data_IF_659246325939
#
_entry.id   IF_659246325939
#
_cell.length_a   1.000
_cell.length_b   1.000
_cell.length_c   1.000
_cell.angle_alpha   90.00
_cell.angle_beta   90.00
_cell.angle_gamma   90.00
#
_symmetry.space_group_name_H-M   'P 1'
#
loop_
_entity.id
_entity.type
_entity.pdbx_description
1 polymer ?
#
# COMPACT_ATOMS: atom_id res chain seq x y z
N UNK A 1 -21.47 -46.34 -21.24
CA UNK A 1 -20.54 -46.21 -20.08
C UNK A 1 -19.59 -45.36 -20.59
N UNK A 2 -19.65 -43.59 -20.27
CA UNK A 2 -18.66 -43.22 -19.53
C UNK A 2 -18.76 -41.18 -19.64
N UNK A 3 -18.46 -40.99 -18.10
CA UNK A 3 -19.10 -39.81 -17.54
C UNK A 3 -19.24 -38.41 -17.86
N UNK A 4 -19.59 -37.59 -17.42
CA UNK A 4 -20.05 -36.03 -17.72
C UNK A 4 -18.79 -35.33 -17.10
N UNK A 5 -18.05 -34.32 -17.44
CA UNK A 5 -18.48 -32.96 -16.52
C UNK A 5 -19.13 -31.68 -17.62
N UNK A 6 -19.53 -31.15 -16.81
CA UNK A 6 -20.14 -29.67 -17.29
C UNK A 6 -19.79 -28.51 -16.25
N UNK A 7 -18.74 -27.32 -16.59
CA UNK A 7 -18.62 -26.39 -16.49
C UNK A 7 -19.03 -25.55 -16.45
N UNK A 8 -19.78 -24.61 -15.70
CA UNK A 8 -20.61 -23.52 -15.39
C UNK A 8 -19.56 -22.28 -14.57
N UNK A 9 -19.19 -21.41 -15.13
CA UNK A 9 -18.75 -20.11 -14.84
C UNK A 9 -19.54 -19.75 -14.10
N UNK A 10 -19.38 -18.54 -13.11
CA UNK A 10 -20.01 -17.59 -12.69
C UNK A 10 -19.05 -16.48 -11.50
N UNK A 11 -18.64 -15.49 -12.24
CA UNK A 11 -19.38 -13.79 -12.12
C UNK A 11 -19.12 -13.52 -10.59
N UNK A 12 -18.93 -12.60 -10.01
CA UNK A 12 -17.80 -11.84 -8.93
C UNK A 12 -18.85 -10.71 -8.98
N UNK A 13 -19.80 -10.58 -8.04
CA UNK A 13 -20.53 -9.73 -7.39
C UNK A 13 -19.54 -9.50 -6.37
N UNK A 14 -19.19 -7.88 -6.23
CA UNK A 14 -18.74 -7.31 -5.03
C UNK A 14 -19.80 -6.98 -4.10
N UNK A 15 -19.63 -6.76 -2.58
CA UNK A 15 -20.98 -6.74 -2.01
C UNK A 15 -20.44 -6.13 -0.55
N UNK A 16 -20.84 -4.57 -0.17
CA UNK A 16 -20.43 -4.06 1.31
C UNK A 16 -20.30 -5.11 2.20
N UNK A 17 -19.03 -4.59 3.17
CA UNK A 17 -19.11 -5.67 4.40
C UNK A 17 -20.24 -5.05 5.48
N UNK A 18 -20.72 -5.50 5.83
CA UNK A 18 -21.90 -4.90 7.02
C UNK A 18 -21.01 -5.14 8.42
N UNK A 19 -21.20 -4.10 9.01
CA UNK A 19 -21.24 -4.11 10.71
C UNK A 19 -21.66 -5.57 11.06
N UNK A 20 -20.98 -6.94 11.61
CA UNK A 20 -21.44 -7.75 12.39
C UNK A 20 -22.14 -7.47 13.64
N UNK A 21 -23.20 -7.30 13.54
CA UNK A 21 -24.28 -7.20 14.51
C UNK A 21 -24.02 -8.91 15.00
N UNK A 22 -23.68 -9.23 15.98
CA UNK A 22 -23.02 -11.04 15.83
C UNK A 22 -24.61 -11.31 16.56
N UNK A 23 -25.47 -12.42 15.72
CA UNK A 23 -26.41 -12.32 16.10
C UNK A 23 -26.25 -13.33 17.58
N UNK A 24 -27.59 -12.69 18.62
CA UNK A 24 -27.41 -13.29 19.53
C UNK A 24 -27.68 -14.84 19.69
N UNK A 25 -26.16 -15.62 20.47
CA UNK A 25 -26.04 -16.63 20.44
C UNK A 25 -27.69 -17.61 20.82
N UNK A 26 -27.48 -18.59 20.97
CA UNK A 26 -28.93 -19.43 20.92
C UNK A 26 -28.43 -20.32 22.25
N UNK A 27 -29.27 -20.76 23.42
CA UNK A 27 -28.55 -21.06 24.50
C UNK A 27 -27.98 -22.43 24.24
N UNK A 28 -28.55 -23.02 23.54
CA UNK A 28 -27.81 -24.50 22.73
C UNK A 28 -26.60 -24.37 22.15
N UNK A 29 -26.10 -23.19 21.21
CA UNK A 29 -25.16 -22.43 20.46
C UNK A 29 -23.95 -22.96 21.84
N UNK A 30 -24.16 -21.90 23.11
CA UNK A 30 -23.59 -21.52 24.48
C UNK A 30 -22.98 -22.89 24.89
N UNK A 31 -23.86 -23.59 24.76
CA UNK A 31 -23.73 -25.09 25.68
C UNK A 31 -22.66 -26.15 24.74
N UNK A 32 -22.64 -25.79 23.01
CA UNK A 32 -21.97 -26.45 22.31
C UNK A 32 -20.49 -26.07 22.43
N UNK A 33 -20.12 -24.40 22.75
CA UNK A 33 -18.86 -23.89 22.39
C UNK A 33 -18.32 -24.25 24.08
N UNK A 34 -19.08 -23.74 25.12
CA UNK A 34 -18.80 -24.38 26.03
C UNK A 34 -18.22 -25.77 26.21
N UNK A 35 -18.94 -26.95 25.80
CA UNK A 35 -18.44 -28.26 25.59
C UNK A 35 -16.75 -28.42 24.92
N UNK A 36 -17.11 -27.80 23.57
CA UNK A 36 -15.60 -27.68 22.99
C UNK A 36 -14.25 -27.07 23.87
N UNK A 37 -14.76 -25.72 24.68
CA UNK A 37 -13.74 -24.97 25.06
C UNK A 37 -13.40 -26.03 26.10
N UNK A 38 -13.68 -27.00 27.01
CA UNK A 38 -13.80 -27.57 27.71
C UNK A 38 -12.89 -28.78 26.95
N UNK A 39 -13.21 -29.42 26.15
CA UNK A 39 -12.79 -30.22 25.32
C UNK A 39 -11.12 -29.87 24.96
N UNK A 40 -10.85 -28.43 24.70
CA UNK A 40 -9.93 -27.90 24.33
C UNK A 40 -8.90 -27.47 25.45
N UNK A 41 -9.38 -27.67 26.63
CA UNK A 41 -8.54 -27.59 27.64
C UNK A 41 -8.37 -25.77 28.09
N UNK A 42 -9.52 -25.02 27.59
CA UNK A 42 -9.58 -23.69 27.51
C UNK A 42 -10.28 -23.33 28.84
N UNK A 43 -11.26 -24.25 29.30
CA UNK A 43 -11.88 -23.83 30.76
C UNK A 43 -10.94 -24.43 32.10
N UNK A 44 -10.81 -24.02 33.05
CA UNK A 44 -10.46 -24.30 34.43
C UNK A 44 -11.40 -24.85 35.25
N UNK A 45 -11.73 -25.84 36.12
CA UNK A 45 -12.13 -26.05 36.95
C UNK A 45 -11.62 -26.35 38.39
N UNK A 46 -12.68 -25.92 39.48
CA UNK A 46 -11.84 -26.01 40.69
C UNK A 46 -10.29 -25.16 41.40
N UNK A 47 -9.65 -25.20 42.03
CA UNK A 47 -8.39 -24.42 42.97
C UNK A 47 -7.56 -24.68 41.20
N UNK A 48 -7.64 -24.84 40.30
CA UNK A 48 -6.33 -24.92 39.70
C UNK A 48 -6.07 -23.96 38.86
N UNK A 49 -4.68 -23.31 38.37
CA UNK A 49 -3.67 -22.16 38.24
C UNK A 49 -5.02 -21.42 37.19
N UNK A 50 -5.40 -20.26 37.39
CA UNK A 50 -6.06 -19.25 36.38
C UNK A 50 -4.77 -18.32 36.24
N UNK A 51 -4.92 -17.65 34.69
CA UNK A 51 -6.00 -18.59 33.78
C UNK A 51 -5.82 -19.63 33.09
N UNK A 52 -6.45 -20.42 32.21
CA UNK A 52 -6.26 -20.99 31.24
C UNK A 52 -4.84 -21.53 30.76
N UNK A 53 -4.24 -22.58 30.36
CA UNK A 53 -3.15 -22.45 29.33
C UNK A 53 -3.45 -22.38 27.92
N UNK A 54 -2.90 -21.00 27.94
CA UNK A 54 -3.65 -20.79 26.46
C UNK A 54 -2.67 -21.52 25.12
N UNK A 55 -3.18 -22.31 24.40
CA UNK A 55 -2.54 -22.74 23.28
C UNK A 55 -1.44 -21.79 22.73
N UNK A 56 -0.03 -22.19 22.29
CA UNK A 56 1.10 -22.07 22.32
C UNK A 56 1.09 -21.14 21.61
N UNK A 57 1.33 -19.50 22.24
CA UNK A 57 1.95 -18.49 21.33
C UNK A 57 2.73 -18.67 20.71
N UNK A 58 2.74 -18.53 19.33
CA UNK A 58 3.83 -18.49 18.17
C UNK A 58 4.54 -17.94 18.24
N UNK A 59 5.49 -18.77 18.43
CA UNK A 59 6.89 -18.29 18.74
C UNK A 59 7.56 -16.46 18.01
N UNK A 60 7.87 -15.92 19.47
CA UNK A 60 8.17 -15.03 18.69
C UNK A 60 9.14 -14.78 18.33
N UNK A 61 9.76 -13.52 18.04
CA UNK A 61 11.45 -13.42 17.27
C UNK A 61 12.26 -14.37 17.76
N UNK A 62 13.16 -14.71 18.07
CA UNK A 62 14.41 -15.48 18.61
C UNK A 62 15.49 -14.19 18.65
N UNK A 63 15.95 -14.59 20.07
CA UNK A 63 16.94 -13.03 20.13
C UNK A 63 17.68 -13.22 18.84
N UNK A 64 18.32 -13.92 18.17
CA UNK A 64 19.18 -14.00 17.01
C UNK A 64 18.61 -13.15 16.01
N UNK A 65 17.32 -13.54 15.75
CA UNK A 65 16.64 -13.09 14.71
C UNK A 65 16.61 -11.59 15.13
N UNK A 66 16.18 -11.27 16.33
CA UNK A 66 16.19 -9.35 16.19
C UNK A 66 17.52 -8.76 16.95
N UNK A 67 18.26 -9.23 16.45
CA UNK A 67 19.98 -9.10 16.35
C UNK A 67 19.98 -9.16 15.32
N UNK A 68 19.91 -9.85 14.15
CA UNK A 68 20.14 -9.88 12.66
C UNK A 68 19.36 -8.84 12.00
N UNK A 69 17.95 -8.13 12.39
CA UNK A 69 16.96 -7.31 11.94
C UNK A 69 17.69 -5.76 12.07
N UNK A 70 18.00 -5.80 13.71
CA UNK A 70 18.76 -4.63 14.39
C UNK A 70 19.67 -4.19 13.51
N UNK A 71 21.28 -5.37 13.20
CA UNK A 71 22.24 -4.94 12.44
C UNK A 71 22.13 -4.41 11.00
N UNK A 72 20.65 -5.34 10.19
CA UNK A 72 20.49 -4.42 8.53
C UNK A 72 19.66 -3.15 9.35
N UNK A 73 19.58 -3.07 9.95
CA UNK A 73 18.45 -1.49 10.18
C UNK A 73 19.24 -0.88 9.89
N UNK A 74 20.45 -0.95 10.88
CA UNK A 74 21.67 -0.33 11.31
C UNK A 74 22.63 -0.05 10.16
N UNK A 75 22.72 -0.91 9.22
CA UNK A 75 23.55 -1.05 8.05
C UNK A 75 22.59 -0.04 7.09
N UNK A 76 21.47 -0.23 7.06
CA UNK A 76 20.33 0.43 6.17
C UNK A 76 20.35 2.00 6.51
N UNK A 77 21.20 2.17 7.77
CA UNK A 77 20.78 3.68 8.11
C UNK A 77 19.32 4.34 8.72
N UNK A 78 18.64 3.47 8.89
CA UNK A 78 16.54 3.44 9.08
C UNK A 78 17.27 3.44 11.16
N UNK A 79 17.83 3.09 11.78
CA UNK A 79 18.70 3.39 13.55
C UNK A 79 19.15 4.60 13.63
N UNK A 80 18.50 5.49 14.15
CA UNK A 80 19.44 6.64 14.66
C UNK A 80 19.42 6.70 16.58
N UNK A 81 20.35 7.40 16.90
CA UNK A 81 20.67 7.70 18.04
C UNK A 81 20.87 8.79 18.66
N UNK A 82 19.95 8.79 19.55
CA UNK A 82 19.60 10.30 20.32
C UNK A 82 18.05 10.93 19.62
N UNK A 83 18.03 11.83 20.35
CA UNK A 83 16.28 12.47 20.19
C UNK A 83 15.97 13.47 19.08
N UNK A 84 17.76 14.25 18.83
CA UNK A 84 17.49 14.90 17.76
C UNK A 84 17.75 14.28 16.43
N UNK A 85 17.50 13.21 16.24
CA UNK A 85 18.35 12.45 15.15
C UNK A 85 17.06 11.54 14.48
N UNK A 86 15.81 11.87 15.21
CA UNK A 86 14.60 11.10 14.42
C UNK A 86 14.07 12.23 14.14
N UNK A 87 13.18 11.79 12.77
CA UNK A 87 13.18 10.37 12.22
C UNK A 87 15.03 9.92 11.30
N UNK A 88 14.93 9.06 10.80
CA UNK A 88 16.40 8.97 10.48
C UNK A 88 16.35 9.36 9.07
N UNK A 89 17.27 9.69 8.46
CA UNK A 89 17.97 10.11 6.83
C UNK A 89 16.95 9.65 5.85
N UNK A 90 15.41 9.89 5.27
CA UNK A 90 15.18 9.10 4.25
C UNK A 90 15.84 9.11 3.31
N UNK A 91 16.04 7.87 2.60
CA UNK A 91 16.82 7.62 0.94
C UNK A 91 15.85 8.35 0.46
N UNK A 92 17.25 9.28 -0.11
CA UNK A 92 16.91 10.17 -0.83
C UNK A 92 16.05 9.31 -2.32
N UNK A 93 14.56 9.85 -2.44
CA UNK A 93 14.54 9.36 -3.55
C UNK A 93 15.24 10.17 -4.79
N UNK A 94 15.25 9.72 -5.50
CA UNK A 94 16.01 10.70 -6.84
C UNK A 94 15.00 11.75 -6.83
N UNK A 95 15.62 12.96 -6.69
CA UNK A 95 14.44 13.95 -6.42
C UNK A 95 15.27 14.82 -8.32
N UNK A 96 13.51 14.91 -8.93
CA UNK A 96 13.74 15.99 -9.94
C UNK A 96 14.93 17.39 -9.83
N UNK A 97 15.80 16.63 -10.62
CA UNK A 97 16.57 18.87 -10.61
C UNK A 97 16.26 19.75 -11.13
N UNK A 98 16.41 20.81 -10.48
CA UNK A 98 15.42 21.97 -11.35
C UNK A 98 15.41 21.79 -12.56
N UNK A 99 16.48 21.60 -13.14
CA UNK A 99 16.50 21.65 -14.58
C UNK A 99 15.41 20.89 -15.21
N UNK A 100 15.64 19.79 -15.14
CA UNK A 100 14.26 18.57 -14.85
C UNK A 100 12.90 19.19 -14.46
N UNK A 101 12.58 19.66 -13.65
CA UNK A 101 11.52 20.17 -13.50
C UNK A 101 10.97 21.42 -14.74
N UNK A 102 11.82 22.44 -14.54
CA UNK A 102 11.72 23.74 -15.62
C UNK A 102 11.43 23.20 -17.22
N UNK A 103 12.13 22.12 -17.31
CA UNK A 103 11.68 21.47 -18.75
C UNK A 103 10.58 20.95 -18.80
N UNK A 104 10.14 20.06 -17.86
CA UNK A 104 8.89 19.52 -18.06
C UNK A 104 7.79 20.62 -17.59
N UNK A 105 7.66 21.87 -17.28
CA UNK A 105 6.79 22.70 -17.25
C UNK A 105 6.91 23.58 -18.70
N UNK A 106 7.89 23.71 -19.49
CA UNK A 106 8.23 24.06 -20.56
C UNK A 106 7.37 23.03 -21.72
N UNK A 107 7.26 22.03 -21.52
CA UNK A 107 6.73 20.80 -22.38
C UNK A 107 4.72 20.82 -22.28
N UNK A 108 4.74 20.75 -20.53
CA UNK A 108 3.41 20.93 -20.30
C UNK A 108 2.68 22.09 -20.97
N UNK A 109 3.57 23.45 -20.71
CA UNK A 109 2.73 24.39 -21.90
C UNK A 109 2.98 24.59 -22.95
N UNK A 110 3.78 23.96 -23.91
CA UNK A 110 3.40 24.11 -25.09
C UNK A 110 2.72 22.52 -25.74
N UNK A 111 2.57 22.09 -24.65
CA UNK A 111 1.18 20.74 -25.05
C UNK A 111 0.01 21.38 -24.87
N UNK A 112 0.01 22.63 -24.03
CA UNK A 112 -1.27 22.99 -23.88
C UNK A 112 -2.30 22.83 -22.53
N UNK A 113 -1.64 22.38 -21.70
CA UNK A 113 -1.74 21.23 -20.29
C UNK A 113 -2.09 22.24 -19.49
N UNK A 114 -1.41 23.76 -19.65
CA UNK A 114 -1.37 25.03 -18.57
C UNK A 114 -3.15 25.75 -19.10
N UNK A 115 -3.71 25.48 -20.40
CA UNK A 115 -4.66 26.21 -20.50
C UNK A 115 -6.08 25.56 -19.32
N UNK A 116 -5.74 24.26 -19.42
CA UNK A 116 -7.15 23.37 -18.71
C UNK A 116 -7.37 23.72 -17.39
N UNK A 117 -6.04 24.00 -16.94
CA UNK A 117 -5.96 24.75 -15.79
C UNK A 117 -6.44 26.13 -15.16
N UNK A 118 -6.60 26.75 -16.21
CA UNK A 118 -6.81 28.09 -15.62
C UNK A 118 -8.21 28.87 -15.28
N UNK A 119 -8.02 28.88 -13.96
CA UNK A 119 -9.09 28.82 -13.01
C UNK A 119 -9.41 28.34 -11.74
N UNK A 120 -10.57 28.23 -11.21
CA UNK A 120 -10.80 28.11 -9.87
C UNK A 120 -11.02 26.08 -10.13
N UNK A 121 -11.46 26.18 -11.18
CA UNK A 121 -11.92 24.39 -11.91
C UNK A 121 -10.73 23.46 -12.18
N UNK A 122 -11.18 22.41 -11.86
CA UNK A 122 -10.38 20.98 -12.20
C UNK A 122 -10.88 20.67 -13.15
N UNK A 123 -9.93 20.15 -14.45
CA UNK A 123 -10.42 20.14 -15.36
C UNK A 123 -10.08 18.34 -15.32
N UNK A 124 -11.88 17.99 -16.29
CA UNK A 124 -11.90 16.68 -16.25
C UNK A 124 -10.40 15.77 -17.02
N UNK A 125 -9.64 14.88 -16.36
CA UNK A 125 -9.16 14.40 -17.10
C UNK A 125 -9.31 13.37 -18.01
N UNK A 126 -10.72 12.78 -17.95
CA UNK A 126 -11.58 11.67 -18.98
C UNK A 126 -12.04 12.34 -19.93
N UNK A 127 -12.16 13.76 -20.61
CA UNK A 127 -11.82 14.51 -21.46
C UNK A 127 -11.01 13.90 -22.59
N UNK A 128 -11.94 13.88 -24.09
CA UNK A 128 -10.66 13.46 -24.97
C UNK A 128 -10.07 14.56 -25.13
N UNK A 129 -10.11 16.12 -25.13
CA UNK A 129 -9.34 16.99 -24.66
C UNK A 129 -8.28 16.97 -23.84
N UNK A 130 -8.42 16.76 -22.64
CA UNK A 130 -7.18 16.27 -21.50
C UNK A 130 -6.54 15.19 -22.34
N UNK A 131 -7.04 14.18 -22.33
CA UNK A 131 -6.24 13.19 -23.28
C UNK A 131 -5.26 13.55 -24.48
N UNK A 132 -5.73 13.89 -25.12
CA UNK A 132 -4.83 14.76 -26.46
C UNK A 132 -3.73 15.58 -26.04
N UNK A 133 -4.20 16.79 -25.51
CA UNK A 133 -2.91 17.41 -24.59
C UNK A 133 -2.32 16.62 -23.62
N UNK A 134 -2.09 15.51 -23.09
CA UNK A 134 -1.66 14.94 -22.22
C UNK A 134 -0.64 13.63 -23.20
N UNK A 135 -1.54 13.25 -24.19
CA UNK A 135 -0.57 12.61 -24.70
C UNK A 135 0.52 13.48 -26.07
N UNK A 136 0.16 14.49 -26.13
CA UNK A 136 0.97 15.51 -26.88
C UNK A 136 2.26 15.39 -25.80
N UNK A 137 2.23 15.59 -24.69
CA UNK A 137 3.27 16.12 -23.75
C UNK A 137 3.92 14.86 -23.32
N UNK A 138 3.10 13.90 -23.01
CA UNK A 138 4.49 12.88 -22.93
C UNK A 138 5.38 11.88 -24.11
N UNK A 139 4.88 12.58 -25.00
CA UNK A 139 5.42 12.27 -26.19
C UNK A 139 6.06 13.38 -26.81
N UNK A 140 6.38 14.14 -26.20
CA UNK A 140 7.52 15.42 -25.89
C UNK A 140 8.57 15.00 -25.11
N UNK A 141 7.59 14.96 -23.74
CA UNK A 141 8.64 14.45 -22.79
C UNK A 141 9.52 12.98 -23.20
N UNK A 142 9.02 12.58 -23.67
CA UNK A 142 9.90 10.73 -23.98
C UNK A 142 10.81 11.00 -25.32
N UNK A 143 10.77 12.19 -25.79
CA UNK A 143 11.67 12.67 -27.35
C UNK A 143 12.89 13.27 -26.91
N UNK A 144 13.18 14.00 -28.25
CA UNK A 144 14.54 14.60 -28.59
C UNK A 144 14.51 15.89 -27.67
N UNK A 145 12.93 16.22 -27.23
CA UNK A 145 12.64 18.06 -27.16
C UNK A 145 12.59 18.03 -25.65
N UNK A 146 12.83 16.84 -25.10
CA UNK A 146 12.42 16.94 -23.32
C UNK A 146 14.57 17.26 -23.23
N UNK A 147 15.42 16.27 -24.27
CA UNK A 147 16.71 16.28 -23.84
C UNK A 147 17.42 17.85 -24.04
N UNK A 148 16.77 18.58 -25.44
CA UNK A 148 16.81 19.60 -25.97
C UNK A 148 16.34 20.52 -24.97
N UNK A 149 15.33 20.69 -24.51
CA UNK A 149 15.04 21.74 -22.77
C UNK A 149 15.95 21.21 -21.87
N UNK A 150 16.31 20.40 -21.50
CA UNK A 150 17.49 19.87 -20.05
C UNK A 150 18.56 20.62 -20.38
N UNK A 151 19.24 20.69 -21.60
CA UNK A 151 20.22 20.97 -22.16
C UNK A 151 20.39 22.71 -22.21
N UNK A 152 19.64 23.01 -22.79
CA UNK A 152 19.29 24.48 -22.35
C UNK A 152 19.38 25.23 -21.04
N UNK A 153 18.44 24.39 -20.18
CA UNK A 153 17.64 24.83 -18.62
C UNK A 153 19.45 24.49 -17.83
N UNK A 154 20.30 23.55 -18.70
CA UNK A 154 21.35 23.29 -17.62
C UNK A 154 22.63 23.88 -18.37
N UNK A 155 22.49 25.11 -19.36
CA UNK A 155 23.59 26.01 -19.73
C UNK A 155 24.42 25.31 -20.73
N UNK A 156 23.77 24.22 -21.86
CA UNK A 156 24.85 23.29 -22.35
C UNK A 156 23.84 24.08 -23.91
N UNK A 157 24.63 25.06 -24.59
CA UNK A 157 24.17 24.96 -25.75
C UNK A 157 25.35 25.02 -26.78
#
# INVERSE_FOLDING_TARGET
MNRLTLLILAVSVAAAAPAVQAEPKTREQVRLELEQAKNAGLVTYGEQDYPPAIAPVRPGKTRAQVADELQRAKAAGLVTYGEQDYPPPQPRATSRTRAEVRADLVLWKRAGMEDLYRGSQTPDVFSLKYRQRYAEYVRMRTGAEYQRQLDIENGRR
#
